data_IF_337995471198
#
_entry.id   IF_337995471198
#
_cell.length_a   1.000
_cell.length_b   1.000
_cell.length_c   1.000
_cell.angle_alpha   90.00
_cell.angle_beta   90.00
_cell.angle_gamma   90.00
#
_symmetry.space_group_name_H-M   'P 1'
#
loop_
_entity.id
_entity.type
_entity.pdbx_description
1 polymer ?
#
# COMPACT_ATOMS: atom_id res chain seq x y z
N UNK A 1 -0.77 19.13 64.37
CA UNK A 1 -0.09 19.73 65.12
C UNK A 1 -0.20 20.94 64.05
N UNK A 2 -1.07 22.22 64.30
CA UNK A 2 -1.43 23.51 63.55
C UNK A 2 -1.49 23.33 62.40
N UNK A 3 -2.90 23.95 61.45
CA UNK A 3 -2.55 24.88 60.24
C UNK A 3 -1.75 26.51 61.06
N UNK A 4 -2.01 27.36 59.78
CA UNK A 4 -2.18 28.26 59.88
C UNK A 4 -2.22 29.51 58.52
N UNK A 5 -3.42 29.84 58.42
CA UNK A 5 -3.98 30.39 57.51
C UNK A 5 -3.18 31.99 57.88
N UNK A 6 -3.37 32.60 56.42
CA UNK A 6 -3.11 34.16 56.64
C UNK A 6 -4.05 34.57 55.53
N UNK A 7 -4.87 35.45 56.70
CA UNK A 7 -6.57 36.05 55.83
C UNK A 7 -5.70 37.58 56.20
N UNK A 8 -5.82 38.71 55.15
CA UNK A 8 -6.51 39.85 54.34
C UNK A 8 -6.41 40.60 53.30
N UNK A 9 -7.44 40.94 53.02
CA UNK A 9 -9.00 41.48 53.21
C UNK A 9 -9.48 41.95 51.93
N UNK A 10 -11.47 41.96 51.36
CA UNK A 10 -11.61 42.31 50.79
C UNK A 10 -11.42 43.77 50.07
N UNK A 11 -11.86 44.44 48.67
CA UNK A 11 -12.50 44.65 48.06
C UNK A 11 -12.85 45.94 47.08
N UNK A 12 -13.58 46.44 45.87
CA UNK A 12 -14.61 45.29 45.18
C UNK A 12 -14.11 45.82 43.64
N UNK A 13 -14.74 44.93 42.72
CA UNK A 13 -15.44 45.99 41.47
C UNK A 13 -14.78 46.86 40.40
N UNK A 14 -14.43 46.36 39.14
CA UNK A 14 -14.66 47.39 37.94
C UNK A 14 -14.69 46.21 36.94
N UNK A 15 -15.68 45.75 36.17
CA UNK A 15 -16.23 45.38 34.85
C UNK A 15 -15.14 45.90 33.88
N UNK A 16 -14.49 45.29 33.02
CA UNK A 16 -13.68 45.30 32.23
C UNK A 16 -14.39 44.55 31.39
N UNK A 17 -15.01 44.99 29.81
CA UNK A 17 -15.22 44.70 28.79
C UNK A 17 -14.10 43.89 28.24
N UNK A 18 -13.38 42.56 28.48
CA UNK A 18 -12.53 42.21 27.72
C UNK A 18 -13.22 41.71 26.47
N UNK A 19 -13.49 42.07 25.12
CA UNK A 19 -13.12 41.99 24.17
C UNK A 19 -11.99 40.49 23.73
N UNK A 20 -12.34 39.27 24.62
CA UNK A 20 -12.30 38.51 24.36
C UNK A 20 -11.87 38.16 22.64
N UNK A 21 -11.27 38.06 21.97
CA UNK A 21 -11.15 37.19 20.77
C UNK A 21 -11.37 36.24 20.66
N UNK A 22 -12.06 35.26 20.76
CA UNK A 22 -11.80 34.03 20.32
C UNK A 22 -11.76 33.77 19.58
N UNK A 23 -10.66 33.77 18.97
CA UNK A 23 -9.98 32.89 18.70
C UNK A 23 -10.16 31.64 18.39
N UNK A 24 -11.50 31.32 17.51
CA UNK A 24 -11.89 30.34 16.88
C UNK A 24 -10.41 28.99 16.61
N UNK A 25 -10.36 28.65 17.68
CA UNK A 25 -9.35 27.60 17.29
C UNK A 25 -9.58 27.46 15.76
N UNK A 26 -8.52 26.57 14.81
CA UNK A 26 -8.63 26.78 13.34
C UNK A 26 -9.37 25.60 13.64
N UNK A 27 -11.04 25.80 12.77
CA UNK A 27 -11.82 24.71 12.83
C UNK A 27 -11.44 23.68 12.67
N UNK A 28 -11.19 22.19 13.39
CA UNK A 28 -10.73 21.48 12.79
C UNK A 28 -11.43 20.83 11.92
N UNK A 29 -10.55 19.94 10.66
CA UNK A 29 -10.66 19.89 9.32
C UNK A 29 -11.66 18.57 9.41
N UNK A 30 -12.57 18.89 8.49
CA UNK A 30 -13.59 17.68 8.98
C UNK A 30 -13.20 16.64 7.49
N UNK A 31 -12.20 16.16 7.28
CA UNK A 31 -11.94 15.34 6.09
C UNK A 31 -13.57 14.19 5.74
N UNK A 32 -13.59 14.09 3.96
CA UNK A 32 -14.57 13.82 3.71
C UNK A 32 -14.25 12.21 4.17
N UNK A 33 -14.95 11.71 4.56
CA UNK A 33 -14.84 9.72 4.76
C UNK A 33 -15.86 9.11 4.26
N UNK A 34 -15.34 7.91 3.49
CA UNK A 34 -16.00 7.09 2.10
C UNK A 34 -15.07 5.60 2.93
N UNK A 35 -16.13 4.66 3.25
CA UNK A 35 -16.04 3.24 3.55
C UNK A 35 -16.04 2.67 2.21
N UNK A 36 -14.85 1.65 1.75
CA UNK A 36 -14.65 0.46 1.02
C UNK A 36 -14.38 -0.55 1.25
N UNK A 37 -15.03 -1.72 1.74
CA UNK A 37 -14.72 -3.19 2.33
C UNK A 37 -14.00 -2.48 3.53
N UNK A 38 -12.99 -3.26 4.15
CA UNK A 38 -11.98 -2.71 4.81
C UNK A 38 -11.50 -1.62 4.80
N UNK A 39 -11.53 -0.61 4.04
CA UNK A 39 -10.73 0.84 4.08
C UNK A 39 -11.52 1.69 4.82
N UNK A 40 -11.26 2.69 5.53
CA UNK A 40 -11.73 4.02 5.83
C UNK A 40 -11.03 4.89 4.80
N UNK A 41 -11.55 5.69 3.95
CA UNK A 41 -10.80 6.70 3.34
C UNK A 41 -11.48 8.48 3.39
N UNK A 42 -10.20 8.57 3.88
CA UNK A 42 -10.93 10.17 4.54
C UNK A 42 -9.72 11.09 3.30
N UNK A 43 -10.43 12.07 2.74
CA UNK A 43 -10.23 12.79 1.56
C UNK A 43 -10.28 13.88 1.94
N UNK A 44 -8.79 14.36 2.39
CA UNK A 44 -8.20 15.80 2.93
C UNK A 44 -8.70 17.14 1.68
N UNK A 45 -9.79 18.63 1.87
CA UNK A 45 -10.35 19.14 1.36
C UNK A 45 -9.16 20.01 1.44
N UNK A 46 -8.73 21.30 0.97
CA UNK A 46 -8.38 22.39 0.45
C UNK A 46 -8.24 23.21 1.89
N UNK A 47 -7.37 23.08 2.90
CA UNK A 47 -6.77 23.49 4.10
C UNK A 47 -7.09 22.97 5.69
N UNK A 48 -7.82 21.30 4.65
CA UNK A 48 -7.94 20.24 5.90
C UNK A 48 -6.57 19.86 6.08
N UNK A 49 -5.78 19.71 7.67
CA UNK A 49 -5.09 19.19 8.08
C UNK A 49 -4.74 17.70 8.47
N UNK A 50 -4.20 17.14 8.25
CA UNK A 50 -3.72 15.56 8.74
C UNK A 50 -1.81 15.69 8.51
N UNK A 51 -1.61 14.36 7.49
CA UNK A 51 -0.20 14.56 7.78
C UNK A 51 0.61 15.37 6.96
N UNK A 52 -0.11 15.97 5.42
CA UNK A 52 -0.39 16.41 4.83
C UNK A 52 -1.37 17.94 5.09
N UNK A 53 -1.29 18.99 4.25
CA UNK A 53 -2.49 19.72 4.43
C UNK A 53 -2.81 19.67 3.06
N UNK A 54 -4.13 19.52 2.36
CA UNK A 54 -4.82 19.35 1.59
C UNK A 54 -4.80 20.98 0.61
N UNK A 55 -4.30 20.62 -0.57
CA UNK A 55 -4.12 22.18 -1.38
C UNK A 55 -5.23 21.88 -2.11
N UNK A 56 -6.66 21.32 -2.47
CA UNK A 56 -7.88 21.27 -2.92
C UNK A 56 -8.34 20.80 -2.81
N UNK A 57 -9.83 21.37 -3.01
CA UNK A 57 -11.48 20.23 -2.82
C UNK A 57 -11.09 18.92 -3.87
N UNK A 58 -11.53 17.87 -3.73
CA UNK A 58 -11.84 16.81 -3.99
C UNK A 58 -13.02 16.87 -4.64
N UNK A 59 -13.22 16.55 -5.91
CA UNK A 59 -14.54 16.63 -6.98
C UNK A 59 -15.15 15.03 -7.13
N UNK A 60 -16.46 14.81 -6.83
CA UNK A 60 -16.66 13.58 -6.93
C UNK A 60 -16.49 12.72 -7.74
N UNK A 61 -15.95 13.15 -8.89
CA UNK A 61 -15.39 11.92 -9.74
C UNK A 61 -14.05 11.59 -9.14
N UNK A 62 -13.29 12.53 -8.80
CA UNK A 62 -11.85 12.11 -8.25
C UNK A 62 -12.02 11.08 -6.68
N UNK A 63 -12.94 11.28 -5.89
CA UNK A 63 -13.44 10.90 -4.91
C UNK A 63 -14.02 9.20 -5.43
N UNK A 64 -14.89 9.09 -6.45
CA UNK A 64 -15.03 7.82 -7.38
C UNK A 64 -14.45 7.44 -8.19
N UNK A 65 -13.02 8.07 -8.59
CA UNK A 65 -11.82 7.17 -9.19
C UNK A 65 -11.35 6.45 -8.25
N UNK A 66 -10.60 7.32 -7.38
CA UNK A 66 -10.10 6.30 -5.98
C UNK A 66 -10.66 5.15 -5.02
N UNK A 67 -12.31 5.50 -5.27
CA UNK A 67 -13.15 4.23 -4.50
C UNK A 67 -13.07 2.94 -5.14
N UNK A 68 -13.13 3.09 -6.74
CA UNK A 68 -12.80 2.28 -7.49
C UNK A 68 -11.72 1.59 -7.69
N UNK A 69 -10.67 2.21 -7.35
CA UNK A 69 -8.98 1.54 -7.49
C UNK A 69 -9.02 0.85 -6.45
N UNK A 70 -9.37 1.23 -4.79
CA UNK A 70 -9.06 0.47 -4.09
C UNK A 70 -10.62 -0.55 -4.04
N UNK A 71 -11.17 -0.44 -4.54
CA UNK A 71 -12.30 -1.69 -4.54
C UNK A 71 -11.40 -2.98 -5.40
N UNK A 72 -10.27 -2.58 -5.98
CA UNK A 72 -9.79 -3.80 -6.86
C UNK A 72 -8.92 -4.71 -5.70
N UNK A 73 -8.47 -4.21 -4.85
CA UNK A 73 -7.56 -4.90 -3.62
C UNK A 73 -9.11 -5.55 -2.81
N UNK A 74 -10.23 -4.31 -2.40
CA UNK A 74 -10.74 -5.03 -1.10
C UNK A 74 -12.52 -6.47 -1.51
N UNK A 75 -11.94 -6.14 -2.77
CA UNK A 75 -12.72 -7.69 -4.00
C UNK A 75 -11.73 -8.72 -4.05
N UNK A 76 -10.56 -8.50 -3.73
CA UNK A 76 -9.30 -9.73 -3.91
C UNK A 76 -8.93 -10.19 -3.04
N UNK A 77 -8.50 -9.18 -1.82
CA UNK A 77 -8.00 -9.55 -0.69
C UNK A 77 -9.01 -10.22 0.61
N UNK A 78 -8.70 -11.96 0.83
CA UNK A 78 -9.67 -12.54 1.43
C UNK A 78 -9.39 -12.22 3.09
N UNK A 79 -8.13 -11.46 3.51
CA UNK A 79 -7.69 -11.87 4.60
C UNK A 79 -8.93 -11.08 5.96
N UNK A 80 -9.02 -11.29 6.81
CA UNK A 80 -9.71 -10.90 7.93
C UNK A 80 -9.31 -9.64 8.91
N UNK A 81 -9.50 -8.67 8.73
CA UNK A 81 -9.07 -7.07 9.09
C UNK A 81 -9.51 -7.10 10.72
N UNK A 82 -8.00 -7.18 11.27
CA UNK A 82 -8.76 -6.62 12.88
C UNK A 82 -9.66 -5.54 13.39
N UNK A 83 -9.64 -4.31 12.44
CA UNK A 83 -10.31 -3.13 12.15
C UNK A 83 -9.92 -2.92 11.16
N UNK A 84 -11.11 -1.36 10.46
CA UNK A 84 -10.73 -0.90 9.31
C UNK A 84 -9.29 -0.14 9.03
N UNK A 85 -9.07 -0.22 8.33
CA UNK A 85 -7.56 0.25 7.48
C UNK A 85 -7.92 1.89 7.26
N UNK A 86 -7.15 3.03 8.07
CA UNK A 86 -7.37 4.07 7.72
C UNK A 86 -6.66 4.57 6.87
N UNK A 87 -6.89 5.10 5.77
CA UNK A 87 -5.86 5.67 4.77
C UNK A 87 -6.01 7.20 4.27
N UNK A 88 -5.38 8.36 4.35
CA UNK A 88 -5.69 9.76 4.50
C UNK A 88 -5.07 9.64 2.73
N UNK A 89 -6.01 10.80 2.52
CA UNK A 89 -5.83 11.35 0.76
C UNK A 89 -5.38 12.46 0.76
N UNK A 90 -5.10 13.18 -0.29
CA UNK A 90 -4.60 14.50 -0.34
C UNK A 90 -3.93 15.00 -1.80
N UNK A 91 -4.10 16.11 -1.88
CA UNK A 91 -3.90 16.44 -3.16
C UNK A 91 -2.79 17.44 -2.24
N UNK A 92 -1.51 17.07 -3.28
CA UNK A 92 -0.85 18.08 -2.95
C UNK A 92 0.42 18.46 -3.92
N UNK A 93 1.24 19.19 -3.76
CA UNK A 93 2.46 19.70 -4.89
C UNK A 93 4.06 18.69 -4.53
N UNK A 94 4.06 17.79 -5.89
CA UNK A 94 5.00 16.75 -5.53
C UNK A 94 6.59 17.16 -6.09
N UNK A 95 7.76 17.06 -5.87
CA UNK A 95 9.21 17.45 -6.31
C UNK A 95 9.49 16.00 -7.30
N UNK A 96 11.00 16.54 -7.90
CA UNK A 96 11.47 15.44 -8.84
C UNK A 96 10.41 14.80 -9.91
N UNK A 97 9.40 15.36 -10.52
CA UNK A 97 8.55 15.00 -11.37
C UNK A 97 7.35 13.51 -11.15
N UNK A 98 7.53 13.31 -9.43
CA UNK A 98 6.66 12.72 -9.02
C UNK A 98 4.97 12.91 -9.30
N UNK A 99 4.10 12.03 -9.68
CA UNK A 99 2.83 12.16 -9.95
C UNK A 99 2.18 11.99 -8.62
N UNK A 100 2.11 10.66 -7.84
CA UNK A 100 1.96 9.96 -6.68
C UNK A 100 3.20 10.06 -5.45
N UNK A 101 2.45 9.59 -4.61
CA UNK A 101 3.46 8.90 -3.75
C UNK A 101 2.46 8.46 -2.34
N UNK A 102 3.16 7.51 -1.72
CA UNK A 102 2.28 7.02 -0.59
C UNK A 102 3.26 7.01 0.34
N UNK A 103 2.86 7.33 2.17
CA UNK A 103 3.43 7.19 3.02
C UNK A 103 2.73 5.82 3.95
N UNK A 104 3.40 4.90 3.80
CA UNK A 104 2.85 3.74 4.59
C UNK A 104 4.15 3.63 5.99
N UNK A 105 3.72 4.17 7.55
CA UNK A 105 4.23 3.57 8.77
C UNK A 105 4.76 2.12 8.68
N UNK A 106 5.87 1.69 8.97
CA UNK A 106 5.96 0.58 9.47
C UNK A 106 6.34 0.22 10.53
N UNK A 107 5.89 -0.71 11.06
CA UNK A 107 6.08 -1.37 12.52
C UNK A 107 6.97 -2.66 12.30
N UNK A 108 7.80 -3.10 13.40
CA UNK A 108 8.68 -4.23 13.57
C UNK A 108 8.70 -4.92 14.76
N UNK A 109 9.20 -5.90 14.75
CA UNK A 109 9.20 -7.10 16.21
C UNK A 109 10.55 -6.84 16.56
N UNK A 110 11.61 -6.56 15.68
CA UNK A 110 13.14 -7.00 15.77
C UNK A 110 13.46 -7.97 14.65
N UNK A 111 12.43 -8.60 13.67
CA UNK A 111 12.66 -9.46 13.18
C UNK A 111 12.43 -9.26 11.83
N UNK A 112 10.76 -8.79 11.97
CA UNK A 112 9.77 -9.19 10.40
C UNK A 112 9.22 -7.35 10.70
N UNK A 113 9.07 -7.06 9.55
CA UNK A 113 9.04 -5.79 9.36
C UNK A 113 7.57 -5.21 8.22
N UNK A 114 6.57 -4.64 8.81
CA UNK A 114 5.36 -5.09 7.93
C UNK A 114 4.66 -3.04 7.81
N UNK A 115 3.80 -2.89 7.01
CA UNK A 115 3.43 -1.28 7.03
C UNK A 115 1.90 -1.82 8.07
N UNK A 116 1.13 -0.80 8.54
CA UNK A 116 0.43 -0.74 9.10
C UNK A 116 -1.02 -1.34 9.08
N UNK A 117 -0.95 -0.96 7.31
CA UNK A 117 -2.03 -1.53 6.42
C UNK A 117 -1.54 -3.29 6.10
N UNK A 118 -0.69 -3.82 6.29
CA UNK A 118 -0.64 -5.01 6.16
C UNK A 118 -0.52 -5.63 7.54
N UNK A 119 -0.40 -5.50 8.38
CA UNK A 119 -0.36 -6.28 10.14
C UNK A 119 -2.15 -5.81 10.43
N UNK A 120 -2.25 -4.60 10.48
CA UNK A 120 -3.85 -4.91 10.18
C UNK A 120 -4.90 -5.42 9.90
N UNK A 121 -4.56 -5.45 8.33
CA UNK A 121 -5.35 -6.33 7.41
C UNK A 121 -4.91 -7.79 7.08
N UNK A 122 -3.80 -8.01 6.66
CA UNK A 122 -3.46 -9.26 6.19
C UNK A 122 -2.59 -9.93 7.44
N UNK A 123 -2.57 -9.62 8.38
CA UNK A 123 -2.15 -10.25 9.54
C UNK A 123 -3.12 -10.25 10.61
N UNK A 124 -4.08 -9.40 10.50
CA UNK A 124 -5.14 -9.41 11.51
C UNK A 124 -4.99 -8.61 13.36
N UNK A 125 -3.56 -8.09 13.20
CA UNK A 125 -3.45 -7.28 14.33
C UNK A 125 -4.00 -6.33 14.86
N UNK A 126 -4.37 -5.67 15.71
CA UNK A 126 -4.96 -4.35 16.37
C UNK A 126 -3.87 -3.27 16.63
N UNK A 127 -3.21 -2.97 15.49
CA UNK A 127 -2.33 -2.38 15.93
C UNK A 127 -2.99 -0.78 16.55
N UNK A 128 -3.00 0.37 16.98
CA UNK A 128 -3.26 1.60 17.27
C UNK A 128 -2.40 2.17 16.24
N UNK A 129 -3.01 3.50 15.24
CA UNK A 129 -1.96 3.78 13.91
C UNK A 129 -1.27 5.10 15.14
N UNK A 130 -0.12 4.82 14.50
CA UNK A 130 1.11 5.86 14.58
C UNK A 130 0.43 7.23 14.60
N UNK A 131 1.65 8.03 15.66
CA UNK A 131 1.40 9.56 16.25
C UNK A 131 0.57 9.83 16.87
N UNK A 132 1.09 11.16 17.35
CA UNK A 132 0.24 11.34 18.66
C UNK A 132 -1.31 12.24 18.21
N UNK A 133 -2.33 12.26 19.07
CA UNK A 133 -4.02 12.41 19.09
C UNK A 133 -4.63 13.53 18.36
N UNK A 134 -3.24 14.27 17.97
CA UNK A 134 -3.21 15.79 17.41
C UNK A 134 -3.17 16.02 16.03
N UNK A 135 -2.22 14.56 15.07
CA UNK A 135 -2.16 14.43 13.93
C UNK A 135 -3.13 13.28 13.71
N UNK A 136 -4.03 13.32 12.97
CA UNK A 136 -4.95 12.77 12.55
C UNK A 136 -4.31 11.31 11.95
N UNK A 137 -4.83 10.20 12.57
CA UNK A 137 -4.38 8.77 12.65
C UNK A 137 -4.42 7.76 12.14
N UNK A 138 -3.66 7.46 10.93
CA UNK A 138 -3.76 7.03 9.81
C UNK A 138 -3.27 5.89 9.49
N UNK A 139 -3.29 4.70 8.84
CA UNK A 139 -2.33 3.37 8.60
C UNK A 139 -1.65 3.82 7.29
N UNK A 140 -1.98 4.62 6.37
CA UNK A 140 -1.48 4.78 5.26
C UNK A 140 -2.02 6.66 4.89
N UNK A 141 -0.95 7.25 4.14
CA UNK A 141 -1.70 8.55 3.97
C UNK A 141 -0.89 8.34 2.04
N UNK A 142 -1.71 8.76 0.95
CA UNK A 142 -1.42 8.83 -0.07
C UNK A 142 -1.80 10.35 -0.58
N UNK A 143 -0.70 10.97 -1.59
CA UNK A 143 -1.07 12.48 -1.66
C UNK A 143 -0.68 12.61 -3.56
N UNK A 144 -1.48 13.13 -4.46
CA UNK A 144 -1.39 13.05 -5.74
C UNK A 144 -1.00 14.65 -6.51
N UNK A 145 -0.28 14.46 -7.06
CA UNK A 145 0.57 16.12 -7.43
C UNK A 145 -0.93 16.76 -8.35
N UNK A 146 -0.09 18.05 -8.20
CA UNK A 146 -0.92 18.95 -8.67
C UNK A 146 -0.44 20.09 -9.41
N UNK A 147 0.96 20.11 -9.51
CA UNK A 147 1.67 20.66 -10.21
C UNK A 147 2.81 20.01 -11.21
N UNK A 148 1.06 19.82 -12.49
CA UNK A 148 1.96 19.52 -13.46
C UNK A 148 2.70 20.99 -14.49
N UNK A 149 3.31 20.36 -15.43
CA UNK A 149 3.88 21.18 -16.28
C UNK A 149 3.16 21.83 -17.70
N UNK A 150 2.27 22.44 -17.89
CA UNK A 150 1.22 23.14 -19.71
C UNK A 150 2.36 21.86 -20.35
N UNK A 151 1.83 21.00 -21.00
CA UNK A 151 0.12 20.97 -20.82
C UNK A 151 -0.79 19.92 -20.54
N UNK A 152 -0.06 19.63 -19.58
CA UNK A 152 0.12 18.17 -18.77
C UNK A 152 -1.46 18.37 -18.07
N UNK A 153 -2.35 17.52 -18.04
CA UNK A 153 -3.52 17.69 -16.89
C UNK A 153 -3.52 15.86 -16.38
N UNK A 154 -4.73 16.23 -15.32
CA UNK A 154 -5.13 14.57 -15.15
C UNK A 154 -6.37 13.98 -15.79
N UNK A 155 -6.07 12.61 -16.63
CA UNK A 155 -7.23 12.15 -17.30
C UNK A 155 -8.00 11.25 -15.93
N UNK A 156 -9.37 11.85 -15.43
CA UNK A 156 -10.05 10.76 -14.31
C UNK A 156 -11.03 10.08 -14.51
N UNK A 157 -11.20 10.09 -15.87
CA UNK A 157 -12.63 9.60 -16.54
C UNK A 157 -12.07 7.97 -16.31
N UNK A 158 -13.13 7.60 -17.36
CA UNK A 158 -13.07 5.77 -17.66
C UNK A 158 -12.45 6.17 -19.59
N UNK A 159 -12.46 6.79 -19.49
CA UNK A 159 -11.51 6.69 -21.14
C UNK A 159 -10.72 6.97 -21.03
N UNK A 160 -9.42 6.35 -22.21
CA UNK A 160 -8.30 5.97 -22.43
C UNK A 160 -7.60 7.96 -22.40
N UNK A 161 -6.58 7.56 -21.80
CA UNK A 161 -5.95 9.60 -21.62
C UNK A 161 -5.37 9.72 -23.34
N UNK A 162 -5.38 10.57 -23.43
CA UNK A 162 -4.50 11.50 -24.68
C UNK A 162 -3.39 11.84 -24.35
N UNK A 163 -2.74 12.16 -25.15
CA UNK A 163 -1.03 12.57 -24.79
C UNK A 163 -0.52 13.36 -23.73
N UNK A 164 -1.20 14.19 -23.57
CA UNK A 164 -0.80 15.04 -22.68
C UNK A 164 -1.54 15.31 -21.21
N UNK A 165 -2.40 13.89 -21.19
CA UNK A 165 -3.17 13.60 -19.95
C UNK A 165 -2.41 12.58 -18.96
N UNK A 166 -2.19 12.34 -18.12
CA UNK A 166 -1.52 11.18 -17.14
C UNK A 166 -2.65 10.53 -16.29
N UNK A 167 -2.61 9.18 -16.73
CA UNK A 167 -4.24 8.14 -16.22
C UNK A 167 -4.01 8.32 -14.33
N UNK A 168 -4.83 8.98 -14.02
CA UNK A 168 -5.11 9.27 -12.30
C UNK A 168 -5.50 7.86 -11.96
N UNK A 169 -6.01 6.95 -12.50
CA UNK A 169 -6.76 5.86 -11.68
C UNK A 169 -5.71 4.95 -11.89
N UNK A 170 -4.97 4.51 -12.58
CA UNK A 170 -3.24 4.13 -12.93
C UNK A 170 -2.54 4.79 -11.68
N UNK A 171 -2.62 6.05 -10.87
CA UNK A 171 -1.36 6.38 -10.26
C UNK A 171 -2.12 5.93 -8.76
N UNK A 172 -3.20 5.84 -8.86
CA UNK A 172 -4.42 5.71 -7.54
C UNK A 172 -4.02 3.95 -7.36
N UNK A 173 -4.30 3.21 -8.29
CA UNK A 173 -3.89 1.70 -8.50
C UNK A 173 -2.70 1.33 -7.53
N UNK A 174 -1.81 2.16 -8.62
CA UNK A 174 0.21 2.18 -7.71
C UNK A 174 0.01 2.23 -6.81
N UNK A 175 -0.18 3.47 -6.07
CA UNK A 175 -0.10 3.45 -4.37
C UNK A 175 -0.72 2.69 -3.61
N UNK A 176 -2.22 2.60 -4.02
CA UNK A 176 -2.61 1.32 -3.25
C UNK A 176 -1.86 0.28 -2.83
N UNK A 177 -0.99 0.13 -4.12
CA UNK A 177 -0.08 -1.60 -4.26
C UNK A 177 0.59 -1.31 -3.17
N UNK A 178 1.31 -0.24 -3.29
CA UNK A 178 2.45 0.40 -1.99
C UNK A 178 2.04 0.17 -0.63
N UNK A 179 0.47 0.59 -0.63
CA UNK A 179 -0.25 0.37 0.91
C UNK A 179 -0.06 -0.98 1.63
N UNK A 180 -0.05 -1.68 0.50
CA UNK A 180 -0.93 -2.97 0.84
C UNK A 180 1.30 -3.66 1.04
N UNK A 181 1.98 -3.49 0.80
CA UNK A 181 3.53 -3.86 0.85
C UNK A 181 4.26 -4.08 -0.33
N UNK A 182 3.74 -4.06 -1.51
CA UNK A 182 4.56 -4.82 -2.92
C UNK A 182 5.75 -2.99 -2.83
N UNK A 183 6.37 -3.27 -3.23
CA UNK A 183 8.24 -2.54 -2.97
C UNK A 183 8.66 -2.08 -1.81
N UNK A 184 7.29 -2.44 -0.57
CA UNK A 184 7.84 -1.76 0.83
C UNK A 184 8.95 -2.15 1.23
N UNK A 185 10.43 -1.74 0.95
CA UNK A 185 11.42 -2.26 1.79
C UNK A 185 12.10 -1.53 2.82
N UNK A 186 13.06 -1.99 3.48
CA UNK A 186 13.68 -1.32 4.53
C UNK A 186 14.92 -0.85 4.16
N UNK A 187 15.62 -1.08 3.27
CA UNK A 187 16.67 -0.55 2.66
C UNK A 187 17.23 1.19 3.05
N UNK A 188 17.68 1.41 3.70
CA UNK A 188 18.01 3.06 4.03
C UNK A 188 19.12 3.32 2.97
N UNK A 189 19.10 3.67 2.09
CA UNK A 189 19.94 4.48 0.72
C UNK A 189 21.21 5.59 1.68
N UNK A 190 20.60 6.28 2.41
CA UNK A 190 21.40 7.34 3.26
C UNK A 190 22.62 7.21 4.10
N UNK A 191 22.44 5.45 4.76
CA UNK A 191 23.64 4.76 5.19
C UNK A 191 23.77 3.85 4.81
N UNK A 192 23.29 3.57 3.56
CA UNK A 192 23.68 2.07 2.84
C UNK A 192 23.12 0.53 3.73
N UNK A 193 21.84 0.89 4.64
CA UNK A 193 21.74 -0.54 5.39
C UNK A 193 20.45 -1.12 5.67
N UNK A 194 20.30 -2.05 6.06
CA UNK A 194 18.87 -2.75 6.18
C UNK A 194 18.53 -2.36 7.86
N UNK A 195 17.20 -1.92 7.78
CA UNK A 195 16.68 -1.73 9.05
C UNK A 195 17.45 -2.87 10.14
N UNK A 196 17.44 -2.70 11.06
CA UNK A 196 17.61 -3.01 12.00
C UNK A 196 16.86 -3.57 13.38
N UNK A 197 15.26 -3.26 12.80
CA UNK A 197 14.17 -3.62 13.35
C UNK A 197 13.44 -4.85 12.99
N UNK A 198 14.00 -5.59 11.63
CA UNK A 198 13.58 -6.05 10.95
C UNK A 198 13.16 -5.88 9.03
N UNK A 199 13.01 -6.71 8.82
CA UNK A 199 12.73 -6.96 6.78
C UNK A 199 11.44 -7.19 7.08
N UNK A 200 10.64 -6.31 5.50
CA UNK A 200 9.80 -6.49 5.22
C UNK A 200 9.68 -8.32 4.08
N UNK A 201 8.00 -8.57 4.62
CA UNK A 201 7.89 -10.17 3.86
C UNK A 201 8.39 -9.63 2.36
N UNK A 202 8.67 -8.31 1.46
CA UNK A 202 9.14 -8.12 0.06
C UNK A 202 10.49 -7.95 0.43
N UNK A 203 10.94 -7.92 1.40
CA UNK A 203 12.28 -7.48 1.44
C UNK A 203 12.94 -9.13 1.45
N UNK A 204 12.30 -9.75 1.91
CA UNK A 204 12.67 -11.48 2.18
C UNK A 204 12.54 -12.18 0.96
N UNK A 205 12.29 -12.11 -0.22
CA UNK A 205 11.63 -12.11 -2.06
C UNK A 205 12.69 -11.49 -2.36
N UNK A 206 13.77 -10.47 -2.05
CA UNK A 206 14.38 -9.88 -2.88
C UNK A 206 15.82 -10.54 -2.97
N UNK A 207 16.52 -10.71 -4.46
CA UNK A 207 17.60 -11.38 -4.63
C UNK A 207 18.91 -10.48 -5.59
N UNK A 208 19.91 -10.39 -5.34
CA UNK A 208 21.28 -9.61 -6.49
C UNK A 208 21.09 -10.68 -7.07
N UNK A 209 21.73 -10.95 -7.97
CA UNK A 209 22.37 -11.39 -9.03
C UNK A 209 23.61 -12.49 -8.66
N UNK A 210 24.03 -12.36 -7.75
CA UNK A 210 24.90 -13.24 -6.81
C UNK A 210 24.17 -14.31 -5.91
N UNK A 211 22.72 -14.04 -5.78
CA UNK A 211 22.18 -14.95 -5.30
C UNK A 211 21.98 -14.04 -3.58
N UNK A 212 22.38 -12.85 -2.92
CA UNK A 212 22.59 -12.65 -1.79
C UNK A 212 21.53 -12.03 -1.29
N UNK A 213 21.04 -12.22 -0.63
CA UNK A 213 19.39 -11.46 0.39
C UNK A 213 19.52 -10.58 1.38
N UNK A 214 18.33 -10.00 1.46
CA UNK A 214 18.35 -8.44 2.72
C UNK A 214 18.73 -9.25 3.82
N UNK A 215 19.43 -9.03 4.55
CA UNK A 215 19.33 -9.41 6.62
C UNK A 215 19.04 -8.31 7.25
N UNK A 216 18.42 -8.75 8.49
CA UNK A 216 18.62 -6.89 9.71
C UNK A 216 19.66 -6.83 10.02
N UNK A 217 20.14 -5.84 10.03
CA UNK A 217 20.75 -5.03 10.00
C UNK A 217 22.22 -4.74 9.87
N UNK A 218 22.24 -5.71 8.35
CA UNK A 218 23.46 -5.79 7.27
C UNK A 218 23.32 -4.51 6.46
N UNK A 219 24.68 -4.77 5.45
CA UNK A 219 24.41 -3.15 4.34
C UNK A 219 23.99 -3.81 3.51
N UNK A 220 24.18 -3.13 2.33
CA UNK A 220 24.01 -3.35 0.63
C UNK A 220 25.36 -3.03 0.27
N UNK A 221 25.88 -2.31 -1.01
CA UNK A 221 27.26 -3.02 -1.74
C UNK A 221 28.17 -1.33 -0.73
N UNK A 222 29.37 -2.05 -0.95
CA UNK A 222 30.08 -3.03 -0.54
C UNK A 222 29.59 -3.85 0.68
N UNK A 223 28.64 -5.15 0.74
CA UNK A 223 28.52 -5.72 1.98
C UNK A 223 27.69 -7.00 1.22
N UNK A 224 26.19 -7.32 1.87
CA UNK A 224 25.50 -8.24 2.20
C UNK A 224 24.50 -8.21 0.43
N UNK A 225 23.93 -7.55 -0.08
CA UNK A 225 23.05 -7.37 -1.27
C UNK A 225 23.85 -5.86 -1.80
N UNK A 226 23.77 -6.17 -3.95
CA UNK A 226 23.86 -5.48 -4.44
C UNK A 226 22.47 -4.70 -4.67
N UNK A 227 22.00 -3.47 -3.62
CA UNK A 227 20.95 -2.60 -4.11
C UNK A 227 21.02 -2.13 -5.65
N UNK A 228 21.75 -1.83 -6.43
CA UNK A 228 21.90 -1.14 -7.62
C UNK A 228 22.47 -2.66 -9.07
N UNK A 229 22.06 -3.47 -8.49
CA UNK A 229 22.68 -4.63 -9.56
C UNK A 229 21.88 -5.06 -10.57
N UNK A 230 20.85 -4.08 -11.16
CA UNK A 230 20.08 -4.00 -12.50
C UNK A 230 20.19 -5.01 -13.47
N UNK A 231 19.09 -5.84 -12.79
CA UNK A 231 18.29 -5.94 -11.83
C UNK A 231 18.51 -6.85 -10.89
N UNK A 232 17.51 -6.24 -9.66
CA UNK A 232 17.72 -6.95 -8.56
C UNK A 232 16.38 -7.69 -8.77
N UNK A 233 16.28 -9.23 -8.20
CA UNK A 233 15.15 -10.18 -8.67
C UNK A 233 14.02 -10.35 -7.55
N UNK A 234 13.02 -10.45 -7.59
CA UNK A 234 12.51 -11.04 -6.58
C UNK A 234 11.35 -12.14 -6.83
N UNK A 235 11.63 -13.41 -5.79
CA UNK A 235 11.77 -14.74 -5.90
C UNK A 235 10.66 -15.13 -5.44
N UNK A 236 9.46 -14.65 -5.14
CA UNK A 236 8.58 -15.48 -4.71
C UNK A 236 7.72 -16.57 -5.83
N UNK A 237 7.27 -17.30 -5.08
CA UNK A 237 7.16 -18.53 -5.98
C UNK A 237 5.81 -18.17 -6.82
N UNK A 238 4.66 -17.67 -6.58
CA UNK A 238 3.21 -17.12 -7.01
C UNK A 238 3.73 -16.34 -8.15
N UNK A 239 4.81 -15.49 -8.22
CA UNK A 239 4.92 -14.23 -8.74
C UNK A 239 5.81 -15.10 -9.87
N UNK A 240 6.62 -15.78 -9.57
CA UNK A 240 7.71 -16.42 -10.85
C UNK A 240 6.77 -17.55 -11.56
N UNK A 241 5.61 -18.37 -10.84
CA UNK A 241 4.94 -19.35 -11.65
C UNK A 241 4.42 -18.26 -12.91
N UNK A 242 3.83 -16.71 -12.52
CA UNK A 242 2.99 -16.14 -13.34
C UNK A 242 3.93 -15.33 -14.38
N UNK A 243 5.30 -15.54 -14.08
CA UNK A 243 6.25 -15.11 -14.84
C UNK A 243 7.07 -16.00 -15.91
N UNK A 244 6.79 -17.51 -15.56
CA UNK A 244 7.05 -18.49 -16.82
C UNK A 244 8.13 -19.40 -15.77
N UNK A 245 8.06 -19.12 -14.38
CA UNK A 245 9.18 -20.10 -13.92
C UNK A 245 10.33 -18.65 -13.59
N UNK A 246 10.60 -18.23 -14.35
CA UNK A 246 11.72 -16.77 -14.05
C UNK A 246 11.29 -15.85 -12.72
N UNK A 247 12.64 -15.99 -12.30
CA UNK A 247 12.78 -14.49 -11.71
C UNK A 247 12.32 -13.25 -12.18
N UNK A 248 11.81 -12.78 -10.48
CA UNK A 248 11.03 -11.29 -11.50
C UNK A 248 12.08 -10.20 -11.29
N UNK A 249 12.43 -9.40 -12.32
CA UNK A 249 13.16 -8.51 -12.42
C UNK A 249 12.58 -7.11 -12.09
N UNK A 250 13.38 -6.40 -10.98
CA UNK A 250 12.83 -5.13 -9.79
C UNK A 250 13.85 -4.42 -10.24
N UNK A 251 13.42 -2.96 -10.35
CA UNK A 251 13.82 -1.67 -10.87
C UNK A 251 15.68 -1.25 -9.43
N UNK A 252 16.31 -1.72 -10.29
CA UNK A 252 17.40 -1.35 -9.32
C UNK A 252 18.68 -1.03 -10.28
N UNK A 253 18.57 0.85 -10.71
CA UNK A 253 19.46 1.13 -11.68
C UNK A 253 21.00 1.84 -10.59
N UNK A 254 21.59 1.18 -12.04
CA UNK A 254 23.32 1.69 -11.30
C UNK A 254 23.74 2.62 -10.52
N UNK A 255 22.94 3.71 -10.39
CA UNK A 255 22.53 4.62 -8.81
C UNK A 255 21.04 4.39 -8.62
N UNK A 256 21.36 4.37 -7.35
CA UNK A 256 20.31 4.07 -6.47
C UNK A 256 19.31 5.24 -6.62
N UNK A 257 18.14 5.20 -6.60
CA UNK A 257 16.68 6.81 -6.63
C UNK A 257 15.89 6.48 -5.89
N UNK A 258 15.77 7.36 -4.86
CA UNK A 258 15.26 6.75 -3.91
C UNK A 258 13.73 7.18 -4.22
N UNK A 259 12.74 6.57 -3.90
CA UNK A 259 11.60 5.85 -3.91
C UNK A 259 11.38 5.04 -4.80
N UNK A 260 12.33 5.02 -5.93
CA UNK A 260 12.40 3.63 -6.69
C UNK A 260 12.83 2.68 -7.01
N UNK A 261 14.54 2.73 -6.61
CA UNK A 261 15.20 1.64 -6.77
C UNK A 261 14.51 0.70 -5.46
N UNK A 262 14.39 -0.71 -5.57
CA UNK A 262 13.85 -1.73 -5.00
C UNK A 262 12.27 -1.88 -4.70
N UNK A 263 11.67 -1.07 -4.92
CA UNK A 263 10.17 -0.65 -4.72
C UNK A 263 9.04 -1.31 -6.61
N UNK A 264 9.62 -1.24 -7.31
CA UNK A 264 8.98 -1.22 -8.45
C UNK A 264 9.40 -2.22 -9.37
N UNK A 265 8.52 -2.72 -10.17
CA UNK A 265 9.15 -3.77 -11.56
C UNK A 265 9.94 -2.78 -12.17
N UNK A 266 10.96 -3.85 -12.80
CA UNK A 266 11.55 -3.62 -13.97
C UNK A 266 10.91 -2.55 -15.41
N UNK A 267 11.00 -1.07 -15.45
CA UNK A 267 9.90 -0.57 -16.78
C UNK A 267 10.47 -1.01 -18.23
N UNK A 268 11.89 -1.88 -18.47
CA UNK A 268 12.43 -2.16 -19.77
C UNK A 268 11.20 -3.58 -19.82
N UNK A 269 10.77 -3.88 -18.84
CA UNK A 269 10.21 -5.35 -19.19
C UNK A 269 8.50 -5.67 -19.04
N UNK A 270 8.47 -4.61 -18.51
CA UNK A 270 7.42 -4.67 -17.74
C UNK A 270 5.99 -3.01 -17.70
N UNK A 271 6.38 -2.43 -18.55
CA UNK A 271 6.09 -0.92 -18.42
C UNK A 271 4.71 -0.82 -18.77
N UNK A 272 3.85 -1.60 -19.20
CA UNK A 272 2.14 -2.02 -19.47
C UNK A 272 1.97 -2.53 -17.87
N UNK A 273 2.26 -3.05 -17.17
CA UNK A 273 2.11 -3.29 -15.76
C UNK A 273 1.49 -2.08 -14.49
N UNK A 274 0.64 -2.20 -13.28
CA UNK A 274 0.75 -1.10 -12.64
C UNK A 274 1.73 -0.51 -11.53
N UNK A 275 3.04 -1.85 -11.51
CA UNK A 275 3.77 -1.55 -10.63
C UNK A 275 5.10 -1.39 -11.17
N UNK A 276 5.46 -0.79 -12.47
CA UNK A 276 5.91 -0.18 -13.52
C UNK A 276 6.61 1.04 -12.74
N UNK A 277 7.86 1.61 -12.66
CA UNK A 277 7.92 2.91 -11.73
C UNK A 277 7.97 3.90 -12.18
N UNK A 278 7.11 4.14 -13.43
CA UNK A 278 7.02 5.04 -14.48
C UNK A 278 5.38 4.83 -15.86
N UNK A 279 4.38 5.67 -15.55
CA UNK A 279 3.73 5.79 -16.75
C UNK A 279 3.93 6.58 -17.43
N UNK A 280 4.24 7.22 -18.81
CA UNK A 280 3.96 8.06 -19.87
C UNK A 280 2.34 8.28 -19.61
N UNK A 281 2.46 9.68 -20.23
CA UNK A 281 1.36 11.05 -20.49
C UNK A 281 0.53 9.94 -21.82
N UNK A 282 -0.41 9.98 -21.86
CA UNK A 282 -1.20 8.95 -22.52
C UNK A 282 -1.52 7.32 -22.64
N UNK A 283 -0.84 7.08 -21.79
CA UNK A 283 -0.54 5.61 -20.55
C UNK A 283 -2.09 5.42 -20.06
N UNK A 284 -2.27 4.13 -19.57
CA UNK A 284 -3.09 3.66 -18.94
C UNK A 284 -2.95 2.20 -18.22
N UNK A 285 -2.49 1.64 -17.35
CA UNK A 285 -2.55 0.55 -16.60
C UNK A 285 -3.07 0.56 -15.53
N UNK A 286 -4.55 0.02 -15.43
CA UNK A 286 -5.57 0.34 -14.52
C UNK A 286 -5.53 -0.93 -13.30
N UNK A 287 -5.07 -2.05 -14.07
CA UNK A 287 -5.67 -3.64 -13.73
C UNK A 287 -4.04 -4.56 -13.51
N UNK A 288 -3.82 -4.87 -12.25
CA UNK A 288 -2.72 -5.27 -11.64
C UNK A 288 -2.75 -7.04 -12.73
N UNK A 289 -1.73 -6.97 -12.80
CA UNK A 289 -1.18 -8.44 -13.89
C UNK A 289 -1.68 -9.79 -12.77
N UNK A 290 -1.34 -10.89 -13.17
CA UNK A 290 -1.25 -12.10 -12.65
C UNK A 290 0.35 -12.19 -11.77
N UNK A 291 1.00 -11.34 -12.46
CA UNK A 291 2.14 -11.32 -11.84
C UNK A 291 1.97 -10.18 -10.59
N UNK A 292 1.59 -9.65 -10.37
CA UNK A 292 1.59 -8.82 -9.54
C UNK A 292 0.67 -9.14 -8.05
N UNK A 293 -0.45 -9.74 -8.70
CA UNK A 293 -1.59 -10.74 -7.64
C UNK A 293 -0.47 -11.65 -7.56
N UNK A 294 0.24 -12.13 -7.91
CA UNK A 294 1.00 -13.34 -7.48
C UNK A 294 2.44 -12.82 -6.20
N UNK A 295 3.08 -11.40 -6.14
CA UNK A 295 3.62 -10.93 -5.16
C UNK A 295 2.75 -10.62 -4.40
N UNK A 296 1.47 -10.41 -4.34
CA UNK A 296 0.68 -10.27 -3.33
C UNK A 296 0.50 -11.60 -2.68
N UNK A 297 0.38 -12.47 -2.83
CA UNK A 297 0.37 -13.87 -2.43
C UNK A 297 1.57 -14.58 -1.68
N UNK A 298 2.32 -14.53 -2.55
CA UNK A 298 3.79 -14.10 -1.86
C UNK A 298 4.37 -13.40 -0.70
N UNK A 299 3.74 -12.39 -0.33
CA UNK A 299 4.23 -11.18 0.76
C UNK A 299 2.86 -11.78 1.70
N UNK A 300 1.94 -12.43 1.47
CA UNK A 300 0.97 -13.19 2.67
C UNK A 300 -0.34 -13.02 2.44
N UNK A 301 -0.90 -12.25 1.54
CA UNK A 301 -2.01 -11.43 1.14
C UNK A 301 -3.41 -13.33 0.48
N UNK A 302 -4.63 -13.39 0.89
CA UNK A 302 -4.81 -14.16 0.48
C UNK A 302 -6.22 -14.07 -0.54
N UNK A 303 -5.63 -14.63 -1.54
CA UNK A 303 -6.59 -14.09 -3.21
C UNK A 303 -7.59 -15.19 -3.06
N UNK A 304 -9.05 -15.17 -3.78
CA UNK A 304 -9.93 -16.11 -4.32
C UNK A 304 -9.08 -16.90 -4.99
N UNK A 305 -8.60 -18.06 -4.46
CA UNK A 305 -7.80 -19.17 -5.26
C UNK A 305 -8.68 -19.46 -6.71
N UNK A 306 -7.78 -19.62 -7.39
CA UNK A 306 -8.00 -20.87 -8.35
C UNK A 306 -7.94 -21.81 -7.83
N UNK A 307 -9.11 -22.31 -6.91
CA UNK A 307 -9.18 -23.68 -6.22
C UNK A 307 -8.83 -24.76 -7.63
N UNK A 308 -8.16 -25.41 -7.74
CA UNK A 308 -8.53 -26.45 -8.51
C UNK A 308 -9.97 -27.40 -8.11
N UNK A 309 -11.25 -26.86 -8.56
CA UNK A 309 -11.96 -27.11 -8.60
C UNK A 309 -12.00 -28.70 -7.73
N UNK A 310 -12.52 -29.56 -7.22
CA UNK A 310 -12.09 -30.98 -6.63
C UNK A 310 -12.49 -31.75 -7.21
N UNK A 311 -12.75 -31.54 -8.19
CA UNK A 311 -13.13 -31.62 -10.35
C UNK A 311 -12.09 -32.74 -11.41
N UNK A 312 -11.78 -33.31 -10.57
CA UNK A 312 -11.34 -34.61 -11.37
C UNK A 312 -10.96 -35.64 -10.45
N UNK A 313 -10.15 -35.47 -8.89
CA UNK A 313 -10.01 -36.75 -8.02
C UNK A 313 -11.43 -37.60 -7.62
N UNK A 314 -12.65 -36.54 -7.32
CA UNK A 314 -13.66 -37.12 -6.84
C UNK A 314 -14.40 -37.83 -8.20
N UNK A 315 -14.29 -37.28 -9.20
CA UNK A 315 -14.69 -37.75 -10.29
C UNK A 315 -14.70 -39.22 -10.89
N UNK A 316 -12.74 -39.55 -10.51
CA UNK A 316 -12.02 -40.89 -10.79
C UNK A 316 -12.71 -41.45 -9.53
N UNK A 317 -12.88 -41.41 -8.87
CA UNK A 317 -13.09 -42.46 -7.38
C UNK A 317 -14.79 -42.56 -7.34
N UNK A 318 -15.60 -41.70 -7.77
CA UNK A 318 -17.03 -42.03 -8.26
C UNK A 318 -17.15 -43.22 -9.53
N UNK A 319 -16.39 -42.98 -10.45
CA UNK A 319 -16.80 -43.50 -12.05
C UNK A 319 -16.01 -44.93 -11.55
N UNK A 320 -14.85 -45.44 -10.73
CA UNK A 320 -14.03 -46.39 -10.42
C UNK A 320 -15.57 -47.15 -9.55
N UNK A 321 -15.76 -46.68 -8.30
CA UNK A 321 -16.80 -47.44 -7.51
C UNK A 321 -18.00 -48.25 -8.12
N UNK A 322 -18.28 -46.61 -9.27
CA UNK A 322 -19.40 -47.73 -10.01
C UNK A 322 -19.28 -48.54 -10.80
N UNK A 323 -18.12 -48.82 -11.82
CA UNK A 323 -17.14 -49.54 -12.74
C UNK A 323 -17.19 -50.84 -12.08
N UNK A 324 -16.75 -50.84 -10.75
CA UNK A 324 -16.70 -52.16 -9.83
C UNK A 324 -17.93 -52.73 -8.82
N UNK A 325 -18.66 -52.11 -8.48
CA UNK A 325 -20.49 -52.20 -8.78
C UNK A 325 -21.01 -53.20 -9.64
N UNK A 326 -20.84 -52.60 -10.67
CA UNK A 326 -21.32 -53.53 -11.84
C UNK A 326 -20.88 -54.82 -12.59
N UNK A 327 -19.20 -54.86 -11.93
CA UNK A 327 -18.78 -56.16 -12.35
C UNK A 327 -19.01 -57.35 -11.33
N UNK A 328 -19.05 -56.87 -10.16
CA UNK A 328 -19.73 -57.96 -9.31
C UNK A 328 -20.96 -58.22 -9.37
N UNK A 329 -21.62 -57.66 -9.77
CA UNK A 329 -23.80 -58.02 -10.36
C UNK A 329 -23.73 -58.73 -11.19
N UNK A 330 -22.26 -59.06 -12.40
CA UNK A 330 -22.60 -59.99 -13.40
C UNK A 330 -21.81 -61.39 -13.17
N UNK A 331 -21.80 -61.65 -12.00
CA UNK A 331 -20.87 -63.38 -11.82
C UNK A 331 -22.29 -64.11 -11.43
N UNK A 332 -22.59 -65.18 -12.71
CA UNK A 332 -23.95 -65.98 -12.20
C UNK A 332 -23.55 -67.24 -11.25
N UNK A 333 -23.70 -66.97 -10.23
CA UNK A 333 -23.87 -68.05 -9.02
C UNK A 333 -23.47 -69.73 -9.79
N UNK A 334 -22.72 -70.66 -9.16
CA UNK A 334 -22.74 -72.09 -9.64
C UNK A 334 -23.85 -72.59 -8.93
#
# INVERSE_FOLDING_TARGET
MQLRRVSLCAAPASVLLSLCWLTVPPGGATPVTHTVGPLTLEFFNEGDVGYWTGTKDWTAAEIDAVKIMAQTYTDTFLNPEARPVQIDLFWGTLGGGAIGQSLNPIEADGTVAGTYAEWVWRDGENLSQPGPPQQNKYDSALQFNQSFTSPYTWNIGTEAPISTEIDFRSVVVHEFAHTFGFGVSTYQSGTDTWSTGGITNWDSFLRDSAGNAPEVGTTGEPGNFNQVDNPVYFVGGNARAAYGGNDVPIYAPLTFAPGSSLAHLNEAQFASYVMSYSIAPGQYNRTLSSLEWGVFEDIGWILPGVVPEPGTAVVILATSLLALRRRAARQPAP
#
